data_IF_150574505294
#
_entry.id   IF_150574505294
#
_cell.length_a   1.000
_cell.length_b   1.000
_cell.length_c   1.000
_cell.angle_alpha   90.00
_cell.angle_beta   90.00
_cell.angle_gamma   90.00
#
_symmetry.space_group_name_H-M   'P 1'
#
loop_
_entity.id
_entity.type
_entity.pdbx_description
1 polymer ?
#
# COMPACT_ATOMS: atom_id res chain seq x y z
N UNK A 1 -14.97 -11.00 -7.83
CA UNK A 1 -13.81 -10.22 -7.17
C UNK A 1 -13.44 -9.35 -8.30
N UNK A 2 -12.82 -8.11 -7.62
CA UNK A 2 -12.45 -7.05 -8.50
C UNK A 2 -10.78 -7.47 -8.33
N UNK A 3 -10.05 -7.32 -8.95
CA UNK A 3 -8.38 -7.34 -9.27
C UNK A 3 -8.08 -5.69 -9.75
N UNK A 4 -7.01 -5.33 -9.34
CA UNK A 4 -6.45 -3.98 -9.95
C UNK A 4 -4.80 -4.22 -9.83
N UNK A 5 -4.73 -3.86 -11.02
CA UNK A 5 -3.28 -4.17 -11.83
C UNK A 5 -2.53 -2.77 -11.45
N UNK A 6 -1.37 -2.45 -10.83
CA UNK A 6 -0.62 -1.25 -10.66
C UNK A 6 0.76 -0.90 -10.91
N UNK A 7 1.10 -0.33 -11.64
CA UNK A 7 2.85 -0.16 -11.70
C UNK A 7 2.91 0.44 -10.72
N UNK A 8 4.27 -0.06 -9.62
CA UNK A 8 4.70 0.85 -8.58
C UNK A 8 6.33 0.27 -8.80
N UNK A 9 7.37 1.11 -8.28
CA UNK A 9 8.44 1.14 -8.90
C UNK A 9 8.95 0.51 -9.69
N UNK A 10 8.58 0.57 -10.57
CA UNK A 10 8.54 -0.23 -12.42
C UNK A 10 8.29 -1.80 -12.35
N UNK A 11 7.50 -2.08 -11.47
CA UNK A 11 6.79 -3.09 -11.64
C UNK A 11 5.33 -3.02 -11.19
N UNK A 12 4.44 -4.35 -12.08
CA UNK A 12 3.21 -4.33 -11.85
C UNK A 12 3.01 -5.37 -10.31
N UNK A 13 1.89 -4.60 -9.70
CA UNK A 13 1.60 -5.16 -8.63
C UNK A 13 0.04 -5.36 -8.57
N UNK A 14 -0.40 -6.85 -8.37
CA UNK A 14 -1.56 -7.04 -8.34
C UNK A 14 -2.50 -6.81 -6.86
N UNK A 15 -3.74 -6.48 -7.10
CA UNK A 15 -4.15 -6.01 -5.66
C UNK A 15 -5.72 -6.46 -5.84
N UNK A 16 -6.27 -7.50 -4.91
CA UNK A 16 -7.73 -7.61 -5.41
C UNK A 16 -8.49 -6.61 -4.03
N UNK A 17 -9.69 -6.38 -4.94
CA UNK A 17 -9.90 -5.05 -4.36
C UNK A 17 -10.10 -5.11 -2.52
N UNK A 18 -10.64 -5.87 -1.83
CA UNK A 18 -11.04 -5.70 -0.39
C UNK A 18 -9.27 -5.49 0.43
N UNK A 19 -8.03 -5.99 -0.80
CA UNK A 19 -6.44 -5.07 -0.22
C UNK A 19 -6.67 -3.98 -0.33
N UNK A 20 -7.21 -2.91 -0.84
CA UNK A 20 -7.03 -2.11 -0.99
C UNK A 20 -7.79 -0.87 0.26
N UNK A 21 -6.98 0.11 0.51
CA UNK A 21 -7.64 0.91 1.43
C UNK A 21 -8.74 1.99 0.91
N UNK A 22 -10.25 2.03 1.11
CA UNK A 22 -10.98 2.70 0.43
C UNK A 22 -11.45 4.19 0.61
N UNK A 23 -10.55 4.55 1.41
CA UNK A 23 -10.48 6.10 1.36
C UNK A 23 -9.08 6.43 1.69
N UNK A 24 -8.29 8.16 0.98
CA UNK A 24 -6.95 8.43 1.68
C UNK A 24 -6.67 8.45 2.98
N UNK A 25 -8.26 8.77 3.74
CA UNK A 25 -7.92 9.73 5.25
C UNK A 25 -7.18 8.13 5.71
N UNK A 26 -7.84 7.10 5.83
CA UNK A 26 -7.33 5.48 6.54
C UNK A 26 -6.39 5.36 6.01
N UNK A 27 -5.33 5.33 4.62
CA UNK A 27 -4.49 5.27 3.92
C UNK A 27 -3.37 6.01 4.56
N UNK A 28 -3.74 7.35 5.16
CA UNK A 28 -2.57 8.10 5.37
C UNK A 28 -2.46 7.72 6.49
N UNK A 29 -3.26 7.26 7.75
CA UNK A 29 -2.96 7.21 8.90
C UNK A 29 -2.17 6.07 9.21
N UNK A 30 -2.39 4.72 8.41
CA UNK A 30 -1.82 3.92 8.20
C UNK A 30 -0.17 3.94 7.75
N UNK A 31 0.45 5.11 6.70
CA UNK A 31 0.94 5.34 5.99
C UNK A 31 2.19 5.96 7.39
N UNK A 32 1.23 6.74 8.21
CA UNK A 32 2.12 7.62 9.27
C UNK A 32 2.87 6.63 10.11
N UNK A 33 1.96 5.37 10.18
CA UNK A 33 1.90 4.33 11.57
C UNK A 33 3.45 3.65 11.07
N UNK A 34 3.55 3.26 9.34
CA UNK A 34 4.31 2.43 8.85
C UNK A 34 5.58 3.18 8.66
N UNK A 35 5.23 4.52 8.26
CA UNK A 35 6.76 5.47 8.14
C UNK A 35 7.90 5.34 9.93
N UNK A 36 7.07 5.15 11.00
CA UNK A 36 7.75 4.90 12.08
C UNK A 36 8.46 3.83 12.25
N UNK A 37 7.36 2.85 11.90
CA UNK A 37 7.94 1.28 12.10
C UNK A 37 9.39 0.96 11.51
N UNK A 38 9.46 1.57 10.12
CA UNK A 38 10.19 0.61 9.11
C UNK A 38 11.56 2.40 9.07
N UNK A 39 11.25 3.37 9.82
CA UNK A 39 11.87 4.56 9.72
C UNK A 39 12.11 4.86 8.15
N UNK A 40 11.62 5.43 7.69
CA UNK A 40 11.72 5.42 6.14
C UNK A 40 9.90 5.79 5.26
N UNK A 41 10.27 7.17 4.27
CA UNK A 41 8.69 7.84 4.36
C UNK A 41 8.30 6.67 3.54
N UNK A 42 6.64 6.65 3.59
CA UNK A 42 5.80 5.93 3.22
C UNK A 42 4.70 7.02 2.14
N UNK A 43 4.33 6.81 1.00
CA UNK A 43 3.76 7.42 0.16
C UNK A 43 2.48 6.59 0.51
N UNK A 44 1.52 7.41 0.01
CA UNK A 44 -0.20 7.18 -0.36
C UNK A 44 -0.30 7.34 -1.69
N UNK A 45 -0.57 6.01 -2.39
CA UNK A 45 -1.16 5.67 -4.03
C UNK A 45 -2.29 5.57 -4.55
N UNK A 46 -3.04 5.85 -5.26
CA UNK A 46 -4.01 5.73 -5.41
C UNK A 46 -3.98 4.48 -6.73
N UNK A 47 -5.31 3.22 -6.64
CA UNK A 47 -5.11 2.42 -6.90
C UNK A 47 -6.80 1.67 -7.58
N UNK A 48 -7.04 2.22 -9.14
CA UNK A 48 -8.47 1.90 -9.33
C UNK A 48 -9.10 2.59 -8.34
N UNK A 49 -10.09 2.20 -7.79
CA UNK A 49 -11.73 2.76 -6.74
C UNK A 49 -10.72 3.08 -5.34
N UNK A 50 -9.42 2.65 -4.83
CA UNK A 50 -8.85 2.57 -3.56
C UNK A 50 -7.59 2.75 -3.55
N UNK A 51 -6.73 2.56 -2.69
CA UNK A 51 -5.75 2.99 -1.88
C UNK A 51 -4.51 2.26 -1.54
N UNK A 52 -3.35 2.38 -2.25
CA UNK A 52 -2.00 1.63 -0.98
C UNK A 52 -1.13 2.32 -1.33
N UNK A 53 -0.44 1.87 -0.23
CA UNK A 53 0.94 2.04 0.67
C UNK A 53 1.98 1.85 -0.36
N UNK A 54 2.87 2.90 -0.30
CA UNK A 54 4.54 2.22 -0.93
C UNK A 54 5.56 3.00 -0.16
N UNK A 55 6.61 2.38 -0.17
CA UNK A 55 7.82 2.87 0.93
C UNK A 55 9.30 1.55 0.76
N UNK A 56 10.15 2.22 1.19
CA UNK A 56 11.44 1.02 0.75
C UNK A 56 11.72 0.29 2.76
N UNK A 57 11.73 -0.87 2.57
CA UNK A 57 12.50 -1.11 4.05
C UNK A 57 13.97 -1.83 3.59
N UNK A 58 14.98 -2.01 4.34
CA UNK A 58 16.25 -1.82 3.96
C UNK A 58 16.76 -2.01 2.44
N UNK A 59 16.16 -0.71 1.86
CA UNK A 59 16.78 -0.30 0.82
C UNK A 59 16.03 -1.38 -0.23
N UNK A 60 14.99 -1.92 -0.18
CA UNK A 60 14.26 -2.43 -0.83
C UNK A 60 12.77 -2.31 -1.33
N UNK A 61 12.44 -1.89 -2.31
CA UNK A 61 11.07 -1.22 -2.63
C UNK A 61 9.78 -2.37 -2.05
N UNK A 62 8.56 -1.78 -1.33
CA UNK A 62 7.52 -2.69 -1.13
C UNK A 62 6.96 -2.00 -0.79
N UNK A 63 5.54 -2.46 -0.96
CA UNK A 63 4.07 -2.40 -1.26
C UNK A 63 3.12 -2.79 -0.14
N UNK A 64 2.34 -2.03 0.39
CA UNK A 64 1.39 -2.66 1.57
C UNK A 64 -0.01 -2.17 0.94
N UNK A 65 -0.66 -3.37 1.28
CA UNK A 65 -2.30 -2.72 1.40
C UNK A 65 -2.97 -3.29 2.72
N UNK A 66 -4.17 -3.55 3.16
CA UNK A 66 -4.84 -3.80 4.29
C UNK A 66 -5.74 -4.91 4.00
N UNK A 67 -5.88 -6.11 4.76
CA UNK A 67 -6.29 -7.42 4.58
C UNK A 67 -7.39 -7.16 6.22
N UNK A 68 -8.32 -6.70 6.21
CA UNK A 68 -9.27 -6.88 7.65
C UNK A 68 -8.76 -5.74 8.49
N UNK A 69 -7.88 -5.88 8.91
CA UNK A 69 -7.12 -4.57 10.36
C UNK A 69 -6.09 -4.34 10.46
N UNK A 70 -5.61 -5.50 9.33
CA UNK A 70 -3.88 -5.32 9.52
C UNK A 70 -3.37 -5.45 8.30
N UNK A 71 -2.39 -4.69 8.28
CA UNK A 71 -1.42 -4.29 7.03
C UNK A 71 -1.05 -5.53 6.46
N UNK A 72 -0.96 -5.72 4.86
CA UNK A 72 -0.87 -6.57 4.14
C UNK A 72 0.42 -6.57 3.45
N UNK A 73 1.74 -6.62 3.43
CA UNK A 73 2.97 -6.80 2.36
C UNK A 73 2.34 -7.35 1.13
N UNK A 74 2.34 -6.65 -0.57
CA UNK A 74 2.28 -7.19 -1.23
C UNK A 74 3.17 -7.21 -1.61
N UNK A 75 4.23 -6.70 -1.89
CA UNK A 75 5.24 -7.16 -2.47
C UNK A 75 6.83 -7.06 -1.62
#
# INVERSE_FOLDING_TARGET
MTIFAASVFDATVIFEDKELFKGRGAASVWAEKLAKEIESPVTVEKIGTGWALRGQVDGVDCTWGILGQRLKRIT
#
